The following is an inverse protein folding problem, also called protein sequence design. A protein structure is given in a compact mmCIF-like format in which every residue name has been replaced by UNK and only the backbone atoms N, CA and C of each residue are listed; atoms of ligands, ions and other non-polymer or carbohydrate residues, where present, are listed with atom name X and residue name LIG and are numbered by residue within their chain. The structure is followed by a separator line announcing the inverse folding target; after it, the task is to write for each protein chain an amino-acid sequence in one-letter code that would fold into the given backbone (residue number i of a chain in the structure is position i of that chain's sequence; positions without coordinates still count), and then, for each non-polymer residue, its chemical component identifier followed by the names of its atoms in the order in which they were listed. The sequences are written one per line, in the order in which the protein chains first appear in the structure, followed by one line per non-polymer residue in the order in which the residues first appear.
data_IF_167350887519
#
_entry.id   IF_167350887519
#
_cell.length_a   1.000
_cell.length_b   1.000
_cell.length_c   1.000
_cell.angle_alpha   90.00
_cell.angle_beta   90.00
_cell.angle_gamma   90.00
#
_symmetry.space_group_name_H-M   'P 1'
#
loop_
_entity.id
_entity.type
_entity.pdbx_description
1 polymer ?
#
# COMPACT_ATOMS: atom_id res chain seq x y z
N UNK A 1 24.83 78.06 -2.34
CA UNK A 1 24.08 77.74 -3.76
C UNK A 1 24.13 76.33 -3.74
N UNK A 2 23.27 75.95 -4.84
CA UNK A 2 21.77 74.85 -5.05
C UNK A 2 21.64 74.77 -3.65
N UNK A 3 19.99 75.08 -3.41
CA UNK A 3 18.80 74.85 -4.35
C UNK A 3 18.62 73.11 -4.84
N UNK A 4 17.41 72.47 -4.33
CA UNK A 4 15.91 72.93 -3.90
C UNK A 4 15.72 71.66 -3.63
N UNK A 5 14.35 71.06 -2.42
CA UNK A 5 13.15 71.85 -2.16
C UNK A 5 12.86 71.50 -0.37
N UNK A 6 11.98 72.18 0.19
CA UNK A 6 10.68 72.52 0.46
C UNK A 6 9.93 70.65 0.83
N UNK A 7 9.83 70.73 2.62
CA UNK A 7 8.56 71.25 2.96
C UNK A 7 7.69 70.10 3.25
N UNK A 8 7.60 69.51 4.49
CA UNK A 8 5.85 69.89 5.45
C UNK A 8 4.29 70.03 4.97
N UNK A 9 3.24 69.09 5.33
CA UNK A 9 3.34 68.82 6.22
C UNK A 9 1.59 68.26 6.88
N UNK A 10 0.86 67.25 7.05
CA UNK A 10 -0.38 67.63 8.04
C UNK A 10 -1.87 67.71 7.50
N UNK A 11 -2.81 67.30 8.21
CA UNK A 11 -4.63 67.27 7.49
C UNK A 11 -4.68 66.65 6.27
N UNK A 12 -5.63 66.25 6.05
CA UNK A 12 -6.75 66.14 6.82
C UNK A 12 -7.78 64.61 7.17
N UNK A 13 -8.54 64.91 8.31
CA UNK A 13 -9.89 64.13 7.70
C UNK A 13 -10.67 62.55 7.03
N UNK A 14 -11.26 61.73 7.58
CA UNK A 14 -11.93 61.33 8.86
C UNK A 14 -12.45 60.16 8.56
N UNK A 15 -12.92 59.11 9.64
CA UNK A 15 -14.00 58.60 9.97
C UNK A 15 -13.58 57.49 11.21
N UNK A 16 -14.41 57.52 12.50
CA UNK A 16 -15.49 56.90 12.80
C UNK A 16 -15.55 55.92 13.40
N UNK A 17 -15.61 54.49 14.23
CA UNK A 17 -16.03 55.14 15.07
C UNK A 17 -15.99 53.88 16.19
N UNK A 18 -16.00 54.22 17.83
CA UNK A 18 -16.33 53.35 19.05
C UNK A 18 -15.61 52.11 18.69
N UNK A 19 -14.44 51.49 19.66
CA UNK A 19 -14.40 51.36 20.81
C UNK A 19 -15.13 50.58 21.65
N UNK A 20 -15.00 49.04 22.40
CA UNK A 20 -14.87 48.59 23.88
C UNK A 20 -13.98 47.72 24.24
N UNK A 21 -13.12 47.78 25.33
CA UNK A 21 -12.33 46.51 25.75
C UNK A 21 -12.86 46.02 27.03
N UNK A 22 -12.88 44.60 26.80
CA UNK A 22 -12.84 44.03 28.23
C UNK A 22 -12.53 42.20 28.04
N UNK A 23 -11.82 41.88 29.05
CA UNK A 23 -11.29 40.27 29.33
C UNK A 23 -11.89 39.87 30.54
N UNK A 24 -11.64 38.34 30.97
CA UNK A 24 -12.43 37.69 31.90
C UNK A 24 -13.91 37.79 32.22
N UNK A 25 -14.65 36.91 32.78
CA UNK A 25 -14.14 35.70 33.42
C UNK A 25 -14.57 34.40 32.96
N UNK A 26 -14.16 33.39 33.36
CA UNK A 26 -14.70 31.90 33.11
C UNK A 26 -16.04 31.63 33.69
N UNK A 27 -16.32 30.43 33.06
CA UNK A 27 -17.06 29.28 34.14
C UNK A 27 -18.56 28.70 32.99
N UNK A 28 -18.65 27.23 33.78
CA UNK A 28 -19.18 26.48 33.66
C UNK A 28 -20.86 26.40 32.66
N UNK A 29 -21.00 25.78 31.61
CA UNK A 29 -22.20 24.44 31.40
C UNK A 29 -23.05 24.81 30.67
N UNK A 30 -24.18 23.58 30.37
CA UNK A 30 -25.40 23.11 29.24
C UNK A 30 -25.36 23.78 28.48
N UNK A 31 -24.94 22.85 27.81
CA UNK A 31 -26.28 22.30 26.34
C UNK A 31 -27.24 23.45 26.25
N UNK A 32 -27.72 23.70 25.33
CA UNK A 32 -29.05 23.43 24.40
C UNK A 32 -29.14 22.93 22.60
N UNK A 33 -29.79 22.55 22.40
CA UNK A 33 -29.95 22.19 20.76
C UNK A 33 -30.17 23.16 20.07
N UNK A 34 -30.26 24.13 19.05
CA UNK A 34 -30.73 24.38 17.73
C UNK A 34 -30.22 25.30 16.55
N UNK A 35 -30.68 24.53 15.33
CA UNK A 35 -30.58 25.51 13.83
C UNK A 35 -28.79 25.96 13.55
N UNK A 36 -28.44 24.99 12.85
CA UNK A 36 -28.03 25.65 11.14
C UNK A 36 -28.46 24.57 10.26
N UNK A 37 -29.30 24.55 9.48
CA UNK A 37 -29.29 24.06 8.25
C UNK A 37 -28.26 24.83 6.65
N UNK A 38 -26.98 24.11 6.19
CA UNK A 38 -26.83 24.49 5.14
C UNK A 38 -25.68 23.65 4.63
N UNK A 39 -25.85 22.18 3.73
CA UNK A 39 -25.05 22.51 2.44
C UNK A 39 -23.21 23.25 2.04
N UNK A 40 -22.19 22.53 2.88
CA UNK A 40 -21.69 21.69 1.92
C UNK A 40 -21.01 20.39 2.20
N UNK A 41 -20.01 19.68 1.43
CA UNK A 41 -19.60 18.59 1.46
C UNK A 41 -18.12 18.50 1.67
N UNK A 42 -17.40 18.63 2.98
CA UNK A 42 -15.86 17.70 3.21
C UNK A 42 -16.04 17.62 4.14
N UNK A 43 -16.45 16.14 4.71
CA UNK A 43 -16.00 15.03 5.40
C UNK A 43 -14.54 14.83 5.88
N UNK A 44 -14.19 15.36 6.68
CA UNK A 44 -12.83 14.85 7.38
C UNK A 44 -12.62 13.84 7.39
N UNK A 45 -12.56 12.62 7.05
CA UNK A 45 -12.50 10.85 7.15
C UNK A 45 -10.94 10.98 7.58
N UNK A 46 -10.80 11.33 8.82
CA UNK A 46 -9.68 10.87 9.75
C UNK A 46 -9.57 9.44 9.45
N UNK A 47 -8.40 8.67 8.57
CA UNK A 47 -7.98 6.96 8.45
C UNK A 47 -8.01 6.97 9.98
N UNK A 48 -9.02 6.52 10.81
CA UNK A 48 -8.82 5.32 11.87
C UNK A 48 -9.07 4.07 11.11
N UNK A 49 -7.51 3.72 10.81
CA UNK A 49 -7.56 2.20 10.46
C UNK A 49 -8.43 1.38 11.64
N UNK A 50 -9.38 0.79 11.39
CA UNK A 50 -9.88 0.56 12.61
C UNK A 50 -9.76 -0.99 13.29
N UNK A 51 -9.20 -1.36 14.58
CA UNK A 51 -9.05 -2.67 15.33
C UNK A 51 -9.39 -3.95 14.24
N UNK A 52 -10.35 -3.63 14.15
CA UNK A 52 -10.90 -5.06 12.72
C UNK A 52 -10.09 -5.85 11.91
N UNK A 53 -9.23 -4.89 11.25
CA UNK A 53 -8.37 -4.93 9.77
C UNK A 53 -7.09 -5.96 10.77
N UNK A 54 -7.13 -5.73 12.40
CA UNK A 54 -5.84 -6.69 12.98
C UNK A 54 -6.33 -7.50 13.35
N UNK A 55 -7.48 -8.11 13.56
CA UNK A 55 -8.02 -9.56 14.01
C UNK A 55 -8.68 -10.17 12.85
N UNK A 56 -9.09 -9.94 11.53
CA UNK A 56 -9.66 -10.52 10.74
C UNK A 56 -8.45 -11.52 10.01
N UNK A 57 -7.46 -10.92 9.79
CA UNK A 57 -6.43 -11.49 8.92
C UNK A 57 -6.02 -12.68 9.47
N UNK A 58 -6.39 -13.33 10.74
CA UNK A 58 -6.37 -14.65 12.18
C UNK A 58 -7.22 -15.41 11.64
N UNK A 59 -8.33 -14.82 11.56
CA UNK A 59 -9.32 -15.50 11.14
C UNK A 59 -9.72 -16.02 9.86
N UNK A 60 -9.55 -15.31 8.75
CA UNK A 60 -9.23 -15.91 7.41
C UNK A 60 -8.95 -16.80 7.36
N UNK A 61 -9.42 -17.76 5.74
CA UNK A 61 -9.44 -19.44 5.58
C UNK A 61 -8.61 -19.26 4.28
N UNK A 62 -9.21 -17.91 3.53
CA UNK A 62 -8.23 -18.21 2.20
C UNK A 62 -7.64 -16.54 1.81
N UNK A 63 -6.54 -16.76 0.87
CA UNK A 63 -6.19 -15.32 0.17
C UNK A 63 -7.76 -14.24 -0.58
N UNK A 64 -8.78 -15.19 -0.62
CA UNK A 64 -10.32 -14.77 -1.37
C UNK A 64 -10.84 -13.75 -0.53
N UNK A 65 -10.75 -13.90 0.90
CA UNK A 65 -11.48 -12.73 1.93
C UNK A 65 -10.67 -11.63 1.90
N UNK A 66 -9.60 -11.26 0.79
CA UNK A 66 -8.78 -9.98 1.07
C UNK A 66 -9.34 -9.20 -0.34
N UNK A 67 -8.80 -7.93 -0.06
CA UNK A 67 -9.04 -7.15 -1.46
C UNK A 67 -7.25 -6.70 -1.20
N UNK A 68 -7.04 -6.17 -2.30
CA UNK A 68 -5.64 -5.07 -2.80
C UNK A 68 -6.08 -4.59 -3.85
N UNK A 69 -5.36 -2.95 -3.63
CA UNK A 69 -5.23 -2.38 -4.94
C UNK A 69 -4.19 -2.42 -5.81
N UNK A 70 -4.74 -2.89 -7.02
CA UNK A 70 -3.60 -2.92 -9.00
C UNK A 70 -2.84 -1.51 -8.61
N UNK A 71 -1.81 -1.96 -9.76
CA UNK A 71 -0.78 -0.58 -9.47
C UNK A 71 -1.48 0.80 -10.38
N UNK A 72 -2.36 0.66 -10.19
CA UNK A 72 -3.00 1.54 -11.03
C UNK A 72 -4.03 2.16 -10.20
N UNK A 73 -3.73 1.87 -8.81
CA UNK A 73 -5.30 2.23 -7.79
C UNK A 73 -6.52 1.58 -7.70
N UNK A 74 -7.08 0.76 -9.06
CA UNK A 74 -8.21 -0.26 -8.68
C UNK A 74 -8.55 -1.26 -7.78
N UNK A 75 -9.65 -1.13 -7.12
CA UNK A 75 -9.57 -1.94 -5.54
C UNK A 75 -10.07 -3.66 -6.61
N UNK A 76 -9.01 -4.49 -6.49
CA UNK A 76 -9.07 -5.76 -6.74
C UNK A 76 -9.29 -7.19 -5.86
N UNK A 77 -10.61 -7.39 -4.91
CA UNK A 77 -11.14 -8.89 -4.55
C UNK A 77 -9.77 -10.09 -5.31
N UNK A 78 -8.96 -10.87 -4.06
CA UNK A 78 -8.34 -11.83 -4.59
C UNK A 78 -9.15 -12.85 -4.86
N UNK A 79 -10.39 -12.91 -5.02
CA UNK A 79 -11.77 -14.21 -5.56
C UNK A 79 -11.56 -14.25 -6.98
N UNK A 80 -10.64 -13.07 -7.44
CA UNK A 80 -10.44 -13.76 -8.92
C UNK A 80 -9.38 -14.48 -9.55
N UNK A 81 -8.90 -14.84 -8.31
CA UNK A 81 -7.96 -16.45 -7.95
C UNK A 81 -8.24 -17.20 -8.12
N UNK A 82 -9.70 -17.61 -7.82
CA UNK A 82 -10.25 -18.89 -7.21
C UNK A 82 -10.42 -20.04 -8.09
N UNK A 83 -9.70 -20.98 -7.74
CA UNK A 83 -9.21 -22.71 -8.54
C UNK A 83 -7.96 -22.43 -8.63
N UNK A 84 -7.15 -21.24 -8.96
CA UNK A 84 -6.09 -21.14 -9.17
C UNK A 84 -4.62 -21.13 -8.22
N UNK A 85 -3.73 -21.86 -8.62
CA UNK A 85 -2.57 -21.64 -8.14
C UNK A 85 -1.78 -20.49 -7.98
N UNK A 86 -1.23 -19.89 -7.33
CA UNK A 86 -0.56 -18.44 -7.21
C UNK A 86 0.70 -19.12 -6.50
N UNK A 87 1.08 -17.85 -6.91
CA UNK A 87 2.61 -17.23 -6.23
C UNK A 87 2.54 -15.86 -6.04
N UNK A 88 2.37 -15.56 -4.92
CA UNK A 88 2.38 -13.52 -3.93
C UNK A 88 3.82 -13.59 -4.00
N UNK A 89 4.53 -12.49 -4.34
CA UNK A 89 5.76 -12.09 -3.75
C UNK A 89 6.15 -10.63 -3.99
N UNK A 90 6.81 -10.34 -2.90
CA UNK A 90 7.33 -9.17 -2.37
C UNK A 90 8.31 -8.41 -3.66
N UNK A 91 8.20 -7.42 -4.37
CA UNK A 91 9.34 -7.24 -5.40
C UNK A 91 9.76 -5.64 -4.96
N UNK A 92 10.85 -5.59 -5.62
CA UNK A 92 11.95 -4.09 -5.49
C UNK A 92 12.81 -3.65 -7.23
N UNK A 93 12.45 -3.07 -7.75
CA UNK A 93 13.21 -2.76 -8.86
C UNK A 93 14.73 -2.26 -8.53
N UNK A 94 15.38 -1.70 -7.41
CA UNK A 94 16.34 -1.64 -7.35
C UNK A 94 17.73 -2.67 -6.25
N UNK A 95 17.13 -4.24 -6.38
CA UNK A 95 17.87 -5.27 -5.59
C UNK A 95 18.88 -5.81 -6.73
N UNK A 96 19.91 -6.39 -5.88
CA UNK A 96 20.73 -6.99 -6.13
C UNK A 96 20.02 -8.71 -7.21
N UNK A 97 18.67 -9.14 -6.17
CA UNK A 97 18.15 -10.37 -7.39
C UNK A 97 17.35 -9.90 -8.39
N UNK A 98 16.87 -8.65 -8.32
CA UNK A 98 15.88 -8.44 -9.10
C UNK A 98 15.86 -8.72 -10.92
N UNK A 99 16.99 -8.99 -11.30
CA UNK A 99 17.48 -9.32 -12.61
C UNK A 99 16.71 -10.68 -12.37
N UNK A 100 17.18 -11.61 -12.01
CA UNK A 100 17.12 -12.44 -11.85
C UNK A 100 15.01 -12.77 -11.94
N UNK A 101 15.07 -12.64 -10.69
CA UNK A 101 13.53 -12.96 -10.12
C UNK A 101 12.83 -12.31 -11.18
N UNK A 102 12.83 -10.93 -11.63
CA UNK A 102 11.98 -10.53 -12.99
C UNK A 102 12.10 -11.64 -14.01
N UNK A 103 13.25 -12.09 -14.46
CA UNK A 103 13.39 -12.40 -15.89
C UNK A 103 12.51 -14.07 -15.75
N UNK A 104 12.87 -14.84 -14.26
CA UNK A 104 12.17 -16.34 -14.19
C UNK A 104 10.85 -16.66 -13.98
N UNK A 105 10.56 -15.29 -13.17
CA UNK A 105 8.74 -14.96 -13.12
C UNK A 105 8.15 -14.91 -14.11
N UNK A 106 8.70 -14.14 -15.20
CA UNK A 106 8.03 -14.18 -16.46
C UNK A 106 8.04 -15.00 -17.21
N UNK A 107 9.66 -15.97 -17.26
CA UNK A 107 9.46 -17.21 -17.81
C UNK A 107 8.61 -18.30 -17.35
N UNK A 108 8.34 -18.45 -16.21
CA UNK A 108 6.98 -19.17 -15.43
C UNK A 108 5.92 -18.65 -15.64
N UNK A 109 5.48 -17.65 -15.59
CA UNK A 109 4.24 -17.39 -16.16
C UNK A 109 3.98 -17.65 -17.88
N UNK A 110 4.95 -17.10 -18.42
CA UNK A 110 4.72 -17.49 -19.93
C UNK A 110 4.50 -19.00 -20.26
N UNK A 111 5.27 -19.76 -19.23
CA UNK A 111 5.11 -21.44 -19.69
C UNK A 111 3.73 -22.28 -19.18
N UNK A 112 3.45 -21.38 -18.19
CA UNK A 112 2.22 -22.14 -16.71
C UNK A 112 0.73 -21.43 -16.78
N UNK A 113 1.08 -19.81 -17.43
CA UNK A 113 -0.16 -19.14 -16.92
C UNK A 113 -1.47 -20.12 -17.44
N UNK A 114 -1.49 -20.31 -18.76
CA UNK A 114 -2.42 -20.93 -19.64
C UNK A 114 -2.11 -22.16 -19.36
N UNK A 115 -1.16 -22.80 -20.10
CA UNK A 115 -0.88 -24.31 -19.06
C UNK A 115 -1.75 -24.98 -18.20
N UNK A 116 -1.41 -24.39 -17.41
CA UNK A 116 -1.60 -24.93 -15.55
C UNK A 116 -2.61 -23.98 -14.50
N UNK A 117 -2.94 -23.03 -15.08
CA UNK A 117 -3.65 -21.70 -14.63
C UNK A 117 -2.93 -21.21 -13.59
N UNK A 118 -0.98 -20.99 -13.90
CA UNK A 118 -0.40 -20.14 -12.37
C UNK A 118 -1.07 -18.74 -13.16
N UNK A 119 -0.99 -18.22 -11.81
CA UNK A 119 -1.05 -16.96 -11.46
C UNK A 119 -0.24 -16.21 -10.47
N UNK A 120 0.69 -14.99 -10.83
CA UNK A 120 1.31 -14.56 -9.73
C UNK A 120 1.04 -13.12 -9.74
N UNK A 121 0.99 -12.78 -8.06
CA UNK A 121 0.97 -11.35 -7.70
C UNK A 121 2.09 -10.93 -7.03
N UNK A 122 2.43 -9.55 -7.47
CA UNK A 122 3.59 -8.86 -7.35
C UNK A 122 3.36 -7.77 -6.80
N UNK A 123 3.74 -7.56 -5.43
CA UNK A 123 3.63 -6.74 -4.41
C UNK A 123 5.28 -5.55 -4.02
N UNK A 124 5.00 -4.64 -4.88
CA UNK A 124 6.01 -3.56 -4.63
C UNK A 124 6.65 -3.69 -3.20
N UNK A 125 7.60 -3.44 -2.83
CA UNK A 125 7.85 -2.77 -1.12
C UNK A 125 9.25 -2.33 -0.97
N UNK A 126 9.09 -1.01 -0.20
CA UNK A 126 10.60 -0.29 0.48
C UNK A 126 11.11 -0.41 1.32
N UNK A 127 10.61 -1.34 2.22
CA UNK A 127 10.84 -1.69 3.52
C UNK A 127 12.21 -2.23 3.66
N UNK A 128 12.92 -2.78 2.39
CA UNK A 128 14.35 -3.48 2.58
C UNK A 128 14.92 -2.73 2.02
N UNK A 129 15.99 -2.15 2.33
CA UNK A 129 17.14 -0.89 2.27
C UNK A 129 16.82 0.18 1.53
N UNK A 130 15.14 0.32 1.10
CA UNK A 130 15.31 1.75 0.22
C UNK A 130 15.28 1.24 -1.46
N UNK A 131 14.95 0.03 -1.92
CA UNK A 131 15.05 -0.70 -2.87
C UNK A 131 13.63 -0.28 -3.72
N UNK A 132 12.70 0.37 -3.50
CA UNK A 132 11.93 0.43 -4.04
C UNK A 132 11.12 1.63 -4.42
N UNK A 133 11.87 3.17 -4.36
CA UNK A 133 11.56 3.82 -3.74
C UNK A 133 10.50 4.72 -4.56
N UNK A 134 10.07 4.48 -5.87
CA UNK A 134 9.61 5.02 -7.26
C UNK A 134 8.37 5.27 -6.76
N UNK A 135 7.25 5.71 -7.57
CA UNK A 135 5.79 5.57 -7.65
C UNK A 135 5.36 4.40 -8.33
N UNK A 136 4.13 4.65 -8.47
CA UNK A 136 3.44 3.02 -9.04
C UNK A 136 3.84 3.53 -10.42
N UNK A 137 3.78 4.58 -11.39
CA UNK A 137 3.91 4.55 -12.43
C UNK A 137 5.38 4.42 -13.08
N UNK A 138 6.51 4.59 -12.04
CA UNK A 138 7.70 4.56 -12.60
C UNK A 138 8.07 2.77 -11.93
N UNK A 139 7.35 2.37 -11.12
CA UNK A 139 6.99 1.10 -10.99
C UNK A 139 6.22 0.21 -12.39
N UNK A 140 5.57 0.54 -12.75
CA UNK A 140 4.86 0.51 -14.17
C UNK A 140 5.38 -0.12 -15.28
N UNK A 141 5.88 1.02 -15.40
CA UNK A 141 7.11 1.26 -16.49
C UNK A 141 8.01 0.42 -16.06
N UNK A 142 8.48 0.03 -15.48
CA UNK A 142 10.13 -0.57 -14.77
C UNK A 142 9.56 -2.21 -15.00
N UNK A 143 8.09 -2.49 -14.47
CA UNK A 143 8.11 -3.84 -14.94
C UNK A 143 7.44 -4.58 -16.53
N UNK A 144 6.78 -3.24 -17.24
CA UNK A 144 6.64 -3.70 -18.38
C UNK A 144 8.11 -3.44 -19.31
N UNK A 145 9.30 -2.54 -18.80
CA UNK A 145 10.03 -2.90 -19.41
C UNK A 145 10.92 -4.13 -19.16
N UNK A 146 10.47 -5.24 -18.36
CA UNK A 146 10.66 -6.48 -18.18
C UNK A 146 10.04 -7.59 -18.71
N UNK A 147 8.38 -7.35 -19.46
CA UNK A 147 7.70 -7.87 -20.18
C UNK A 147 7.01 -8.64 -18.95
N UNK A 148 6.70 -7.97 -17.80
CA UNK A 148 5.33 -8.57 -16.77
C UNK A 148 3.93 -8.27 -17.73
N UNK A 149 3.43 -9.21 -17.54
CA UNK A 149 2.15 -9.76 -18.33
C UNK A 149 1.46 -10.07 -16.89
N UNK A 150 1.91 -10.25 -15.57
CA UNK A 150 1.36 -10.84 -14.67
C UNK A 150 0.70 -9.48 -13.51
N UNK A 151 0.36 -10.00 -12.49
CA UNK A 151 -0.62 -8.87 -11.94
C UNK A 151 0.21 -8.28 -10.98
N UNK A 152 0.54 -7.10 -11.11
CA UNK A 152 1.30 -6.11 -10.55
C UNK A 152 0.45 -4.72 -9.69
N UNK A 153 0.48 -4.87 -8.06
CA UNK A 153 -0.35 -4.26 -7.19
C UNK A 153 0.37 -2.84 -6.53
N UNK A 154 -0.28 -2.04 -6.25
CA UNK A 154 0.26 -1.28 -5.67
C UNK A 154 1.25 -1.34 -4.56
N UNK A 155 2.49 -0.29 -4.07
CA UNK A 155 3.55 -0.55 -3.13
C UNK A 155 2.86 -0.63 -2.13
N UNK A 156 3.17 -1.41 -1.02
CA UNK A 156 2.56 -1.95 0.34
C UNK A 156 3.72 -1.74 1.45
N UNK A 157 3.59 -1.90 2.53
CA UNK A 157 3.92 -2.62 3.43
C UNK A 157 3.98 -3.90 3.84
N UNK A 158 5.00 -5.01 4.12
CA UNK A 158 4.60 -6.52 4.46
C UNK A 158 5.14 -6.84 6.12
N UNK A 159 6.00 -5.79 6.90
CA UNK A 159 6.31 -5.61 8.19
C UNK A 159 5.39 -5.11 8.83
N UNK A 160 5.64 -5.10 10.00
CA UNK A 160 5.08 -4.24 11.41
C UNK A 160 3.58 -4.04 11.41
N UNK A 161 3.19 -2.44 12.05
CA UNK A 161 1.49 -2.68 12.18
C UNK A 161 0.93 -2.23 10.67
N UNK A 162 1.56 -1.43 10.42
CA UNK A 162 0.75 -0.80 8.91
C UNK A 162 1.27 -1.62 7.49
N UNK A 163 1.82 -3.10 8.23
CA UNK A 163 1.83 -4.36 6.95
C UNK A 163 0.17 -4.57 6.26
N UNK A 164 -0.21 -4.31 4.46
CA UNK A 164 -1.15 -5.05 4.48
C UNK A 164 -1.93 -6.31 4.89
N UNK A 165 -3.29 -6.07 5.31
CA UNK A 165 -4.16 -7.40 6.04
C UNK A 165 -3.71 -9.17 5.16
N UNK A 166 -3.93 -8.75 4.29
CA UNK A 166 -2.81 -10.21 3.17
C UNK A 166 -1.53 -10.99 3.63
N UNK A 167 -0.69 -9.91 3.71
CA UNK A 167 0.41 -10.40 4.04
C UNK A 167 0.73 -10.40 5.65
N UNK A 168 -0.02 -10.31 6.61
CA UNK A 168 0.11 -10.66 8.00
C UNK A 168 -0.81 -11.94 7.88
N UNK A 169 -1.96 -12.03 7.32
CA UNK A 169 -2.59 -13.56 6.66
C UNK A 169 -1.09 -14.91 6.36
N UNK A 170 -0.51 -14.06 5.30
CA UNK A 170 0.36 -14.87 4.53
C UNK A 170 1.33 -15.79 5.45
N UNK A 171 1.66 -15.11 6.55
CA UNK A 171 3.09 -15.17 7.58
C UNK A 171 2.27 -16.08 8.35
N UNK A 172 1.40 -15.85 8.86
CA UNK A 172 0.36 -16.29 10.27
C UNK A 172 0.29 -17.78 9.78
N UNK A 173 -0.06 -17.92 8.63
CA UNK A 173 -0.28 -19.48 8.29
C UNK A 173 1.00 -20.01 7.65
N UNK A 174 1.94 -19.06 7.10
CA UNK A 174 2.75 -19.98 6.57
C UNK A 174 4.19 -19.07 7.15
N UNK A 175 4.72 -19.34 8.46
CA UNK A 175 5.82 -18.87 8.93
C UNK A 175 6.94 -19.04 8.17
N UNK A 176 8.38 -18.09 8.83
CA UNK A 176 9.11 -18.06 8.26
C UNK A 176 10.42 -18.70 9.48
N UNK A 177 11.68 -19.76 9.07
CA UNK A 177 12.24 -19.79 10.35
C UNK A 177 13.01 -19.15 10.98
N UNK A 178 13.03 -19.60 12.43
CA UNK A 178 12.98 -18.07 13.49
C UNK A 178 12.26 -17.06 12.97
N UNK A 179 11.12 -17.28 12.95
CA UNK A 179 10.09 -16.18 12.79
C UNK A 179 9.56 -15.80 11.18
N UNK A 180 8.04 -15.17 11.67
CA UNK A 180 7.19 -15.09 10.63
C UNK A 180 7.51 -14.05 9.55
N UNK A 181 8.38 -12.98 10.14
CA UNK A 181 8.54 -11.50 9.32
C UNK A 181 9.24 -11.86 8.02
N UNK A 182 9.03 -11.01 6.89
CA UNK A 182 9.82 -10.93 6.28
C UNK A 182 11.36 -10.58 5.85
N UNK A 183 12.13 -11.23 5.39
CA UNK A 183 13.56 -10.91 5.53
C UNK A 183 13.90 -10.22 5.14
N UNK A 184 13.10 -9.98 3.13
CA UNK A 184 14.06 -9.26 2.16
C UNK A 184 12.93 -9.17 1.04
N UNK A 185 13.36 -8.09 -0.17
CA UNK A 185 13.07 -8.93 -1.10
C UNK A 185 12.71 -10.00 -1.70
N UNK A 186 11.64 -10.52 -2.48
CA UNK A 186 11.43 -11.94 -3.21
C UNK A 186 11.71 -12.50 -2.32
N UNK A 187 11.18 -12.41 -1.10
CA UNK A 187 9.99 -13.57 -0.40
C UNK A 187 9.02 -14.11 -1.63
N UNK A 188 8.76 -15.50 -1.49
CA UNK A 188 7.48 -16.13 -2.21
C UNK A 188 6.83 -17.15 -1.62
N UNK A 189 5.27 -16.68 -1.88
CA UNK A 189 4.46 -17.68 -0.97
C UNK A 189 3.67 -18.78 -2.01
N UNK A 190 3.28 -19.65 -1.99
CA UNK A 190 2.82 -20.56 -3.10
C UNK A 190 1.31 -20.72 -2.05
N UNK A 191 0.44 -20.40 -3.22
CA UNK A 191 -1.30 -20.67 -2.61
C UNK A 191 -1.70 -21.80 -3.24
N UNK A 192 -2.65 -22.72 -2.97
CA UNK A 192 -2.88 -23.72 -3.68
C UNK A 192 -4.52 -23.21 -4.49
N UNK A 193 -5.02 -24.01 -5.05
CA UNK A 193 -6.25 -23.26 -5.73
C UNK A 193 -7.43 -23.77 -4.37
N UNK A 194 -7.40 -23.51 -3.08
CA UNK A 194 -8.18 -23.16 -2.12
C UNK A 194 -7.85 -21.63 -1.52
N UNK A 195 -7.18 -21.25 -2.17
CA UNK A 195 -6.68 -20.12 -1.45
C UNK A 195 -5.55 -20.47 -0.24
N UNK A 196 -5.42 -21.25 -0.05
CA UNK A 196 -4.86 -21.77 1.44
C UNK A 196 -2.99 -21.33 1.14
N UNK A 197 -2.69 -20.80 1.87
CA UNK A 197 -0.87 -20.70 1.81
C UNK A 197 0.14 -21.98 1.86
N UNK A 198 0.81 -22.88 1.29
CA UNK A 198 1.04 -24.03 1.32
C UNK A 198 2.35 -24.42 1.30
N UNK A 199 3.39 -23.33 0.62
CA UNK A 199 5.04 -23.04 1.13
C UNK A 199 5.13 -21.97 1.09
N UNK A 200 6.53 -21.47 1.60
CA UNK A 200 7.21 -19.55 1.70
C UNK A 200 8.55 -20.51 1.16
N UNK A 201 8.75 -19.75 0.42
CA UNK A 201 10.03 -19.40 -0.39
C UNK A 201 10.80 -18.59 0.03
N UNK A 202 12.60 -18.74 0.06
CA UNK A 202 13.19 -17.54 0.46
C UNK A 202 13.68 -16.37 -0.77
N UNK A 203 14.36 -15.41 -0.33
CA UNK A 203 15.45 -14.36 -1.12
C UNK A 203 15.85 -15.12 -2.09
N UNK A 204 17.02 -15.90 -1.51
CA UNK A 204 17.81 -16.61 -2.71
C UNK A 204 16.93 -17.79 -2.56
N UNK A 205 15.87 -18.17 -2.91
CA UNK A 205 15.46 -19.46 -4.09
C UNK A 205 14.85 -19.04 -5.38
N UNK A 206 15.44 -19.15 -6.48
CA UNK A 206 14.95 -19.18 -7.62
C UNK A 206 14.09 -19.18 -7.45
N UNK A 207 12.91 -18.04 -8.90
CA UNK A 207 11.45 -18.83 -9.49
C UNK A 207 11.70 -19.97 -10.07
N UNK A 208 12.87 -20.74 -10.61
CA UNK A 208 12.85 -21.64 -11.56
C UNK A 208 12.79 -22.97 -11.16
N UNK A 209 13.04 -22.70 -9.66
CA UNK A 209 13.28 -23.90 -8.61
C UNK A 209 12.01 -24.07 -8.22
N UNK A 210 10.97 -23.23 -8.29
CA UNK A 210 9.85 -22.95 -7.83
C UNK A 210 9.07 -24.11 -8.50
N UNK A 211 9.06 -24.87 -9.59
CA UNK A 211 8.54 -25.81 -10.52
C UNK A 211 7.94 -26.90 -9.72
N UNK A 212 8.79 -27.92 -9.26
CA UNK A 212 8.99 -28.90 -8.55
C UNK A 212 7.91 -28.76 -7.07
N UNK A 213 8.07 -27.69 -6.78
CA UNK A 213 6.66 -27.17 -5.82
C UNK A 213 5.63 -26.92 -6.01
N UNK A 214 5.41 -26.05 -7.28
CA UNK A 214 4.13 -25.69 -8.26
C UNK A 214 3.52 -26.85 -8.54
N UNK A 215 3.81 -27.99 -8.93
CA UNK A 215 3.71 -29.49 -9.44
C UNK A 215 2.89 -30.09 -8.47
N UNK A 216 2.95 -30.05 -7.39
CA UNK A 216 1.78 -30.55 -6.27
C UNK A 216 1.00 -29.66 -6.19
N UNK A 217 0.60 -29.32 -6.33
CA UNK A 217 -0.84 -27.66 -6.74
C UNK A 217 -1.82 -27.96 -8.18
N UNK A 218 -1.06 -28.15 -9.24
CA UNK A 218 -1.49 -28.05 -10.65
C UNK A 218 -2.74 -28.91 -11.01
#
# INVERSE_FOLDING_TARGET
MFIVTSRRTFSDIALILASISCLIIDSTASIDEEYCHSDNQFDCQNIEMSNQDQEDYKNAKSIYEFTARDIKGNEVSLEKYKGHVCIIVNVASQCGYTKNNYAELVELYTEYADSKGLRILAFPCNQFAGQEPGSNDQICEFARSRKVEFDMFERINVNGAGAHPLWKYLKHVQGGTLGDFIKWNFTKFIIDKNGVPVERHGPSTNPKDLVKSLEKYW
#
